data_IF_615127629691
#
_entry.id   IF_615127629691
#
_cell.length_a   1.000
_cell.length_b   1.000
_cell.length_c   1.000
_cell.angle_alpha   90.00
_cell.angle_beta   90.00
_cell.angle_gamma   90.00
#
_symmetry.space_group_name_H-M   'P 1'
#
loop_
_entity.id
_entity.type
_entity.pdbx_description
1 polymer ?
#
# COMPACT_ATOMS: atom_id res chain seq x y z
N UNK A 1 -25.95 9.15 16.91
CA UNK A 1 -24.87 8.14 16.23
C UNK A 1 -24.03 8.10 17.62
N UNK A 2 -23.96 6.39 18.21
CA UNK A 2 -23.15 6.64 19.36
C UNK A 2 -21.69 6.94 19.15
N UNK A 3 -20.79 6.87 19.96
CA UNK A 3 -19.33 7.07 19.38
C UNK A 3 -18.68 5.96 18.70
N UNK A 4 -18.96 4.82 19.62
CA UNK A 4 -18.40 3.31 18.51
C UNK A 4 -18.89 2.92 17.49
N UNK A 5 -20.25 3.36 17.21
CA UNK A 5 -20.54 3.50 15.64
C UNK A 5 -19.16 4.48 14.48
N UNK A 6 -19.33 5.63 15.25
CA UNK A 6 -18.26 5.79 14.20
C UNK A 6 -16.75 5.73 14.19
N UNK A 7 -16.41 5.60 15.16
CA UNK A 7 -15.07 4.67 15.49
C UNK A 7 -15.03 3.48 14.48
N UNK A 8 -16.06 2.48 14.63
CA UNK A 8 -15.84 1.58 13.62
C UNK A 8 -15.77 1.72 11.89
N UNK A 9 -16.47 2.65 11.93
CA UNK A 9 -16.75 3.05 10.39
C UNK A 9 -15.60 3.97 9.85
N UNK A 10 -14.56 4.69 11.02
CA UNK A 10 -13.27 5.48 10.57
C UNK A 10 -12.28 4.55 10.45
N UNK A 11 -11.68 3.23 11.76
CA UNK A 11 -10.71 2.97 12.19
C UNK A 11 -10.63 1.83 10.63
N UNK A 12 -11.38 1.42 9.53
CA UNK A 12 -10.48 0.24 8.85
C UNK A 12 -9.43 1.45 7.65
N UNK A 13 -10.47 2.63 7.24
CA UNK A 13 -9.32 3.44 6.57
C UNK A 13 -8.16 3.88 7.42
N UNK A 14 -8.46 4.59 8.69
CA UNK A 14 -7.17 5.54 9.55
C UNK A 14 -6.23 3.90 9.44
N UNK A 15 -6.35 2.72 9.21
CA UNK A 15 -5.15 1.60 9.99
C UNK A 15 -4.93 1.37 8.55
N UNK A 16 -5.51 1.62 7.60
CA UNK A 16 -4.52 1.02 6.13
C UNK A 16 -3.74 2.55 5.72
N UNK A 17 -4.33 3.59 6.09
CA UNK A 17 -2.88 4.57 5.61
C UNK A 17 -2.36 4.86 6.88
N UNK A 18 -2.49 4.70 8.09
CA UNK A 18 -1.78 4.63 9.09
C UNK A 18 -0.18 3.21 8.48
N UNK A 19 -0.70 2.25 8.23
CA UNK A 19 0.07 0.97 7.59
C UNK A 19 1.17 1.34 6.74
N UNK A 20 0.19 2.01 5.64
CA UNK A 20 0.85 2.80 4.29
C UNK A 20 2.37 4.02 4.69
N UNK A 21 1.92 4.43 6.03
CA UNK A 21 2.60 5.75 6.13
C UNK A 21 3.74 5.16 7.06
N UNK A 22 3.73 3.89 8.05
CA UNK A 22 4.58 3.78 9.16
C UNK A 22 5.73 2.54 8.67
N UNK A 23 5.17 1.75 7.80
CA UNK A 23 6.02 0.14 7.74
C UNK A 23 6.72 0.79 6.08
N UNK A 24 6.95 2.16 5.42
CA UNK A 24 8.10 2.17 4.42
C UNK A 24 9.37 2.24 5.22
N UNK A 25 10.29 1.75 4.66
CA UNK A 25 11.60 0.97 5.44
C UNK A 25 11.71 -0.51 5.76
N UNK A 26 10.93 -1.06 5.80
CA UNK A 26 10.81 -2.33 6.10
C UNK A 26 11.36 -3.18 4.97
N UNK A 27 11.55 -2.53 3.58
CA UNK A 27 12.48 -2.96 2.48
C UNK A 27 14.21 -3.22 3.08
N UNK A 28 14.38 -2.25 3.90
CA UNK A 28 15.89 -2.37 4.24
C UNK A 28 16.03 -3.38 5.20
N UNK A 29 15.02 -3.48 6.07
CA UNK A 29 14.93 -4.59 6.80
C UNK A 29 15.13 -6.29 6.25
N UNK A 30 13.71 -6.31 5.31
CA UNK A 30 14.12 -7.69 4.97
C UNK A 30 15.15 -7.71 4.01
N UNK A 31 15.61 -6.98 2.97
CA UNK A 31 17.04 -7.05 2.07
C UNK A 31 18.03 -7.60 3.25
N UNK A 32 18.08 -7.53 4.79
CA UNK A 32 18.49 -7.25 5.20
C UNK A 32 18.78 -9.52 5.93
N UNK A 33 17.93 -10.11 5.30
CA UNK A 33 18.00 -11.70 5.42
C UNK A 33 18.35 -12.33 4.37
N UNK A 34 18.69 -11.15 3.36
CA UNK A 34 19.71 -11.82 1.98
C UNK A 34 20.77 -12.05 2.26
N UNK A 35 20.93 -13.07 2.25
CA UNK A 35 22.99 -13.69 2.64
C UNK A 35 23.70 -13.48 1.10
N UNK A 36 22.98 -13.30 -0.09
CA UNK A 36 24.17 -13.06 -1.02
C UNK A 36 23.06 -11.19 -2.25
N UNK A 37 24.41 -10.64 -2.66
CA UNK A 37 23.86 -9.32 -2.95
C UNK A 37 22.39 -9.76 -3.64
N UNK A 38 22.28 -10.64 -4.73
CA UNK A 38 20.93 -10.95 -5.43
C UNK A 38 20.03 -11.64 -4.23
N UNK A 39 20.02 -12.06 -3.98
CA UNK A 39 18.77 -12.21 -2.70
C UNK A 39 18.57 -11.28 -2.07
N UNK A 40 19.59 -10.25 -1.22
CA UNK A 40 19.39 -9.00 -1.01
C UNK A 40 18.57 -8.17 -1.68
N UNK A 41 18.89 -7.71 -3.20
CA UNK A 41 17.81 -6.86 -4.08
C UNK A 41 16.64 -7.60 -4.43
N UNK A 42 16.47 -8.86 -4.58
CA UNK A 42 15.04 -9.32 -4.66
C UNK A 42 14.20 -9.43 -3.15
N UNK A 43 14.75 -9.82 -1.72
CA UNK A 43 14.18 -9.19 -0.99
C UNK A 43 13.54 -7.66 -0.59
N UNK A 44 14.74 -7.03 -1.15
CA UNK A 44 14.25 -5.44 -1.20
C UNK A 44 13.22 -5.08 -1.75
N UNK A 45 12.83 -5.56 -3.43
CA UNK A 45 12.13 -5.46 -4.10
C UNK A 45 10.89 -6.16 -3.64
N UNK A 46 10.73 -7.37 -2.71
CA UNK A 46 9.16 -8.16 -2.36
C UNK A 46 8.88 -7.14 -1.11
N UNK A 47 10.11 -6.07 -0.85
CA UNK A 47 9.31 -5.48 0.33
C UNK A 47 8.84 -3.93 0.06
N UNK A 48 9.08 -3.64 -1.08
CA UNK A 48 8.52 -2.40 -1.87
C UNK A 48 6.79 -2.19 -1.98
N UNK A 49 6.57 -4.08 -2.33
CA UNK A 49 5.17 -4.29 -2.20
C UNK A 49 4.29 -4.52 -1.00
N UNK A 50 5.19 -4.78 0.51
CA UNK A 50 4.61 -5.40 1.51
C UNK A 50 3.79 -3.84 2.32
N UNK A 51 3.99 -3.13 2.26
CA UNK A 51 3.22 -1.65 3.52
C UNK A 51 1.83 -2.30 2.75
N UNK A 52 1.96 -2.07 1.45
CA UNK A 52 0.37 -2.00 0.38
C UNK A 52 -0.19 -3.50 0.45
N UNK A 53 0.28 -4.35 0.94
CA UNK A 53 -0.58 -5.92 0.93
C UNK A 53 -0.82 -5.86 1.95
N UNK A 54 0.00 -5.26 3.42
CA UNK A 54 -0.43 -5.46 4.69
C UNK A 54 -2.11 -4.32 4.74
N UNK A 55 -1.72 -3.30 3.70
CA UNK A 55 -2.78 -2.47 3.97
C UNK A 55 -4.31 -3.03 3.41
N UNK A 56 -3.99 -4.00 1.85
CA UNK A 56 -4.96 -4.79 1.89
C UNK A 56 -5.17 -5.79 2.75
N UNK A 57 -4.62 -7.22 3.56
CA UNK A 57 -5.10 -7.65 4.16
C UNK A 57 -5.78 -7.26 5.40
N UNK A 58 -5.70 -5.91 6.03
CA UNK A 58 -6.39 -4.86 6.87
C UNK A 58 -7.24 -4.79 6.73
N UNK A 59 -7.60 -4.49 5.47
CA UNK A 59 -9.33 -3.81 4.81
C UNK A 59 -9.64 -5.15 4.73
N UNK A 60 -9.63 -6.41 4.22
CA UNK A 60 -10.20 -8.02 4.11
C UNK A 60 -10.63 -8.13 5.49
N UNK A 61 -9.67 -8.41 6.80
CA UNK A 61 -9.52 -8.33 7.98
C UNK A 61 -10.89 -7.50 8.74
N UNK A 62 -10.84 -6.14 8.56
CA UNK A 62 -12.57 -5.84 8.61
C UNK A 62 -13.69 -6.14 7.90
N UNK A 63 -13.47 -6.17 6.98
CA UNK A 63 -14.45 -6.88 6.41
C UNK A 63 -14.92 -7.98 6.67
N UNK A 64 -14.54 -8.72 6.64
CA UNK A 64 -14.59 -10.33 7.67
C UNK A 64 -15.59 -10.30 8.86
N UNK A 65 -14.84 -8.87 9.98
CA UNK A 65 -15.36 -9.00 10.93
C UNK A 65 -16.01 -7.89 11.23
N UNK A 66 -16.60 -7.44 10.13
CA UNK A 66 -18.35 -6.91 10.07
C UNK A 66 -19.43 -7.33 9.45
N UNK A 67 -19.12 -8.82 9.00
CA UNK A 67 -20.18 -9.24 8.39
C UNK A 67 -21.08 -9.90 9.65
N UNK A 68 -22.45 -9.81 9.27
CA UNK A 68 -23.33 -9.51 9.87
C UNK A 68 -23.83 -8.26 10.62
N UNK A 69 -22.73 -6.87 10.48
CA UNK A 69 -23.23 -6.30 11.42
C UNK A 69 -24.16 -5.02 10.81
N UNK A 70 -24.90 -4.33 11.61
CA UNK A 70 -25.75 -3.28 11.05
C UNK A 70 -24.82 -2.49 10.34
N UNK A 71 -23.96 -2.01 10.10
CA UNK A 71 -22.74 -1.13 9.55
C UNK A 71 -22.51 -1.53 8.51
N UNK A 72 -22.13 -2.70 8.17
CA UNK A 72 -20.91 -3.00 7.38
C UNK A 72 -21.46 -2.17 6.14
N UNK A 73 -21.86 -2.02 5.27
CA UNK A 73 -22.20 -0.98 4.36
C UNK A 73 -21.19 0.19 5.00
N UNK A 74 -21.16 0.44 6.00
CA UNK A 74 -20.45 2.15 6.43
C UNK A 74 -19.25 1.19 6.12
N UNK A 75 -18.99 0.37 6.81
CA UNK A 75 -17.11 -0.68 6.90
C UNK A 75 -16.53 -0.39 5.26
N UNK A 76 -17.59 -1.05 4.44
CA UNK A 76 -17.08 -1.31 3.28
C UNK A 76 -16.75 0.13 2.46
N UNK A 77 -17.34 1.17 2.80
CA UNK A 77 -17.31 2.70 2.27
C UNK A 77 -15.65 3.15 2.98
N UNK A 78 -15.41 2.47 4.15
CA UNK A 78 -14.42 2.67 4.90
C UNK A 78 -13.10 2.27 4.10
N UNK A 79 -13.14 0.99 3.51
CA UNK A 79 -12.57 0.20 3.24
C UNK A 79 -12.20 0.68 1.78
N UNK A 80 -13.03 1.06 1.24
CA UNK A 80 -12.79 1.26 -0.05
C UNK A 80 -12.36 2.88 -0.45
N UNK A 81 -12.44 3.38 0.93
CA UNK A 81 -11.83 5.32 1.19
C UNK A 81 -10.51 5.08 1.39
N UNK A 82 -9.66 3.62 1.99
CA UNK A 82 -8.40 3.58 2.64
C UNK A 82 -7.97 2.91 1.47
N UNK A 83 -8.29 2.17 0.60
CA UNK A 83 -7.86 1.63 -0.72
C UNK A 83 -7.44 2.96 -1.75
N UNK A 84 -8.40 3.54 -2.02
CA UNK A 84 -8.25 4.78 -2.85
C UNK A 84 -6.80 5.70 -2.13
N UNK A 85 -6.97 5.84 -0.81
CA UNK A 85 -6.22 6.81 -0.12
C UNK A 85 -4.58 5.87 -0.28
N UNK A 86 -4.57 4.32 -0.23
CA UNK A 86 -2.85 3.67 -0.14
C UNK A 86 -2.56 3.70 -1.76
N UNK A 87 -3.65 3.71 -2.66
CA UNK A 87 -3.66 3.54 -3.83
C UNK A 87 -2.57 5.32 -4.57
N UNK A 88 -3.88 6.56 -3.88
CA UNK A 88 -2.81 7.64 -4.19
C UNK A 88 -1.45 8.06 -3.63
N UNK A 89 -1.48 7.38 -2.07
CA UNK A 89 -0.12 7.47 -1.16
C UNK A 89 1.35 6.59 -2.45
N UNK A 90 0.50 5.88 -2.85
CA UNK A 90 1.74 4.55 -3.78
C UNK A 90 2.23 5.48 -4.79
N UNK A 91 0.91 6.11 -5.79
CA UNK A 91 1.04 6.68 -6.44
C UNK A 91 1.97 8.03 -6.60
N UNK A 92 1.99 8.88 -5.60
CA UNK A 92 2.74 10.04 -5.17
C UNK A 92 4.36 9.78 -4.87
N UNK A 93 4.52 8.70 -4.21
CA UNK A 93 5.51 7.97 -3.73
C UNK A 93 6.63 7.37 -5.15
N UNK A 94 5.84 7.09 -5.91
CA UNK A 94 6.64 6.35 -7.53
C UNK A 94 6.64 7.55 -8.26
N UNK A 95 5.50 8.36 -8.26
CA UNK A 95 5.91 9.91 -8.98
C UNK A 95 7.31 10.67 -8.52
N UNK A 96 7.37 10.73 -7.10
CA UNK A 96 8.49 11.51 -6.47
C UNK A 96 9.87 10.90 -7.00
N UNK A 97 10.20 9.34 -6.84
CA UNK A 97 10.85 8.11 -7.48
C UNK A 97 11.66 8.59 -8.89
N UNK A 98 10.37 8.33 -9.92
CA UNK A 98 10.78 9.19 -11.51
C UNK A 98 10.88 10.20 -11.89
N UNK A 99 10.26 11.33 -10.90
CA UNK A 99 10.97 12.71 -10.70
C UNK A 99 12.71 12.68 -10.97
N UNK A 100 12.73 12.15 -9.58
CA UNK A 100 14.50 12.00 -9.33
C UNK A 100 15.41 11.39 -10.37
N UNK A 101 15.04 10.27 -11.14
CA UNK A 101 15.44 9.83 -12.22
C UNK A 101 15.38 10.88 -13.69
N UNK A 102 14.31 11.21 -13.94
CA UNK A 102 13.83 11.74 -15.10
C UNK A 102 15.17 12.46 -15.65
N UNK A 103 15.68 13.00 -15.12
CA UNK A 103 17.06 13.86 -15.56
C UNK A 103 18.20 12.83 -15.90
N UNK A 104 17.88 11.52 -15.60
CA UNK A 104 19.12 10.93 -16.68
C UNK A 104 18.76 10.25 -17.27
N UNK A 105 17.23 10.12 -17.57
CA UNK A 105 16.61 9.22 -18.77
C UNK A 105 17.05 9.28 -20.32
N UNK A 106 17.88 8.41 -20.90
CA UNK A 106 17.80 8.79 -21.67
C UNK A 106 16.88 9.33 -23.04
N UNK A 107 17.49 10.71 -23.81
CA UNK A 107 16.07 11.00 -24.69
C UNK A 107 15.95 9.86 -25.54
N UNK A 108 14.52 10.02 -25.81
CA UNK A 108 13.32 8.75 -26.24
C UNK A 108 12.84 8.11 -25.38
N UNK A 109 13.01 7.72 -24.39
CA UNK A 109 12.52 6.97 -23.16
C UNK A 109 11.55 7.82 -22.10
N UNK A 110 10.47 7.39 -22.09
CA UNK A 110 9.50 7.67 -20.77
C UNK A 110 9.83 7.05 -19.32
N UNK A 111 9.95 7.93 -18.66
CA UNK A 111 9.87 7.79 -17.00
C UNK A 111 9.02 6.98 -16.90
N UNK A 112 7.80 6.46 -17.35
CA UNK A 112 6.74 5.58 -17.04
C UNK A 112 7.39 3.68 -17.38
N UNK A 113 8.55 4.05 -19.06
CA UNK A 113 9.13 2.94 -18.21
C UNK A 113 9.46 2.60 -16.85
N UNK A 114 9.75 3.09 -16.12
CA UNK A 114 10.66 2.95 -14.87
C UNK A 114 9.45 2.67 -13.87
N UNK A 115 8.61 2.64 -14.41
CA UNK A 115 7.24 1.96 -13.11
C UNK A 115 7.95 1.01 -12.00
N UNK A 116 7.61 0.84 -10.98
CA UNK A 116 7.92 -0.41 -9.89
C UNK A 116 7.08 -1.66 -10.45
N UNK A 117 7.29 -2.77 -10.79
CA UNK A 117 5.91 -3.39 -10.63
C UNK A 117 5.72 -4.05 -9.65
N UNK A 118 6.85 -4.11 -8.64
CA UNK A 118 6.03 -4.39 -6.92
C UNK A 118 5.31 -3.70 -6.58
N UNK A 119 5.25 -2.21 -6.38
CA UNK A 119 4.42 -1.41 -5.68
C UNK A 119 3.27 -1.49 -6.68
N UNK A 120 3.80 -1.49 -8.22
CA UNK A 120 1.90 -1.84 -8.58
C UNK A 120 1.14 -2.98 -8.17
N UNK A 121 1.75 -4.26 -8.02
CA UNK A 121 1.06 -4.81 -7.61
C UNK A 121 0.90 -5.02 -6.14
N UNK A 122 1.51 -4.33 -5.07
CA UNK A 122 0.66 -4.03 -4.05
C UNK A 122 -0.08 -3.43 -4.06
N UNK A 123 -0.10 -2.11 -5.18
CA UNK A 123 -1.19 -1.24 -4.89
C UNK A 123 -2.51 -1.68 -5.59
N UNK A 124 -2.54 -2.36 -6.49
CA UNK A 124 -3.46 -3.30 -7.05
C UNK A 124 -4.09 -4.17 -6.28
N UNK A 125 -3.35 -5.06 -5.06
CA UNK A 125 -3.87 -5.96 -4.07
C UNK A 125 -4.74 -5.04 -2.72
N UNK A 126 -4.19 -3.78 -2.55
CA UNK A 126 -4.86 -2.65 -2.21
C UNK A 126 -6.26 -2.38 -2.41
N UNK A 127 -6.49 -1.95 -3.89
CA UNK A 127 -7.38 -1.58 -4.55
C UNK A 127 -8.73 -2.76 -4.54
N UNK A 128 -8.52 -4.30 -4.69
CA UNK A 128 -9.05 -5.27 -4.95
C UNK A 128 -9.56 -6.24 -3.27
N UNK A 129 -8.96 -5.35 -2.38
CA UNK A 129 -9.47 -5.82 -0.91
C UNK A 129 -10.71 -5.45 -0.64
#
# INVERSE_FOLDING_TARGET
MTLNKLLLTILPAAIMIAVTILVPGIEQWLAGFGKTAQAKLMLGRIGLALPYAIAAGAGVMFLFAANGAVNIKAVGWSVVTGSVAVALIAALRETTRLLGIAANVPAGQSALSYVDPTTAAGTAAAVLS
#
